data_IF_419205031180
#
_entry.id   IF_419205031180
#
_cell.length_a   1.000
_cell.length_b   1.000
_cell.length_c   1.000
_cell.angle_alpha   90.00
_cell.angle_beta   90.00
_cell.angle_gamma   90.00
#
_symmetry.space_group_name_H-M   'P 1'
#
loop_
_entity.id
_entity.type
_entity.pdbx_description
1 polymer ?
#
# COMPACT_ATOMS: atom_id res chain seq x y z
N UNK A 1 4.73 -28.55 -3.26
CA UNK A 1 3.61 -28.52 -4.22
C UNK A 1 2.42 -28.43 -3.45
N UNK A 2 1.89 -29.73 -2.57
CA UNK A 2 0.37 -29.90 -1.86
C UNK A 2 0.58 -28.78 -1.19
N UNK A 3 1.31 -28.54 0.24
CA UNK A 3 0.95 -27.71 0.81
C UNK A 3 0.74 -25.94 0.45
N UNK A 4 1.36 -25.49 -0.18
CA UNK A 4 1.21 -24.17 -0.95
C UNK A 4 -0.17 -24.13 -1.70
N UNK A 5 -0.32 -25.74 -2.27
CA UNK A 5 -2.16 -25.36 -2.71
C UNK A 5 -2.98 -25.59 -1.54
N UNK A 6 -2.41 -26.17 -0.69
CA UNK A 6 -3.99 -26.61 0.78
C UNK A 6 -3.45 -24.93 1.38
N UNK A 7 -2.83 -24.41 1.66
CA UNK A 7 -2.94 -23.13 2.09
C UNK A 7 -3.34 -21.89 1.02
N UNK A 8 -3.01 -21.99 -0.32
CA UNK A 8 -4.46 -20.97 -1.04
C UNK A 8 -5.54 -21.55 -0.69
N UNK A 9 -5.74 -22.41 -0.86
CA UNK A 9 -7.30 -23.04 -0.86
C UNK A 9 -7.65 -22.58 0.70
N UNK A 10 -6.83 -23.03 1.85
CA UNK A 10 -7.70 -22.28 3.03
C UNK A 10 -7.72 -20.77 2.94
N UNK A 11 -6.92 -19.95 2.57
CA UNK A 11 -6.94 -18.62 2.50
C UNK A 11 -8.38 -18.17 1.83
N UNK A 12 -8.29 -18.18 0.41
CA UNK A 12 -9.19 -18.56 -0.80
C UNK A 12 -10.68 -18.12 0.07
N UNK A 13 -10.90 -20.10 0.87
CA UNK A 13 -12.10 -19.58 1.47
C UNK A 13 -12.40 -18.67 2.67
N UNK A 14 -11.34 -18.93 3.47
CA UNK A 14 -11.99 -17.74 4.10
C UNK A 14 -12.00 -16.03 3.82
N UNK A 15 -11.06 -15.78 2.95
CA UNK A 15 -11.13 -14.67 2.47
C UNK A 15 -12.55 -14.48 2.00
N UNK A 16 -13.40 -15.02 0.90
CA UNK A 16 -14.23 -15.06 0.50
C UNK A 16 -15.26 -15.21 1.46
N UNK A 17 -15.16 -16.16 2.48
CA UNK A 17 -16.57 -16.88 3.41
C UNK A 17 -16.16 -15.09 4.68
N UNK A 18 -15.23 -14.27 4.50
CA UNK A 18 -14.83 -12.98 5.30
C UNK A 18 -15.64 -11.78 4.47
N UNK A 19 -15.46 -11.65 2.85
CA UNK A 19 -16.15 -11.05 1.95
C UNK A 19 -18.07 -11.17 2.02
N UNK A 20 -18.11 -12.42 2.80
CA UNK A 20 -19.73 -12.83 2.62
C UNK A 20 -20.42 -12.16 4.04
N UNK A 21 -19.68 -12.22 5.05
CA UNK A 21 -20.04 -12.13 5.57
C UNK A 21 -20.12 -10.68 6.07
N UNK A 22 -19.21 -10.02 5.37
CA UNK A 22 -18.99 -8.19 5.71
C UNK A 22 -20.23 -7.46 4.94
N UNK A 23 -20.64 -8.78 4.20
CA UNK A 23 -21.50 -7.52 2.71
C UNK A 23 -22.58 -6.93 3.18
N UNK A 24 -22.98 -7.75 4.43
CA UNK A 24 -24.11 -6.40 5.40
C UNK A 24 -24.05 -5.20 6.08
N UNK A 25 -22.70 -5.31 6.45
CA UNK A 25 -21.95 -3.84 6.72
C UNK A 25 -21.64 -2.93 5.47
N UNK A 26 -20.96 -3.85 4.64
CA UNK A 26 -19.86 -2.89 3.43
C UNK A 26 -20.93 -2.78 2.73
N UNK A 27 -22.26 -3.55 2.59
CA UNK A 27 -22.99 -2.90 0.97
C UNK A 27 -23.96 -1.11 1.80
N UNK A 28 -23.79 -0.90 3.09
CA UNK A 28 -24.11 0.61 3.89
C UNK A 28 -23.22 1.52 3.25
N UNK A 29 -22.01 0.99 3.10
CA UNK A 29 -20.83 1.96 3.32
C UNK A 29 -20.29 1.98 1.67
N UNK A 30 -20.75 0.74 0.81
CA UNK A 30 -20.03 1.32 -1.01
C UNK A 30 -21.02 0.61 -1.61
N UNK A 31 -20.77 0.67 -2.60
CA UNK A 31 -21.69 0.08 -3.84
C UNK A 31 -21.36 -1.37 -4.04
N UNK A 32 -22.14 -2.33 -4.55
CA UNK A 32 -22.38 -3.60 -4.38
C UNK A 32 -21.09 -3.97 -5.32
N UNK A 33 -20.75 -2.72 -6.22
CA UNK A 33 -20.53 -3.00 -7.27
C UNK A 33 -18.74 -2.89 -7.38
N UNK A 34 -19.22 -2.20 -6.68
CA UNK A 34 -17.44 -2.06 -5.83
C UNK A 34 -17.10 -2.76 -4.86
N UNK A 35 -17.94 -3.31 -3.74
CA UNK A 35 -17.59 -4.69 -3.19
C UNK A 35 -17.03 -5.82 -3.95
N UNK A 36 -17.90 -6.28 -5.20
CA UNK A 36 -17.31 -7.23 -5.66
C UNK A 36 -16.31 -6.90 -6.48
N UNK A 37 -16.14 -5.81 -6.93
CA UNK A 37 -14.14 -5.44 -7.80
C UNK A 37 -12.96 -5.41 -6.38
N UNK A 38 -13.55 -5.73 -5.30
CA UNK A 38 -12.28 -5.79 -4.26
C UNK A 38 -12.17 -6.99 -4.00
N UNK A 39 -13.29 -7.91 -3.91
CA UNK A 39 -13.20 -9.09 -3.88
C UNK A 39 -12.10 -9.72 -4.80
N UNK A 40 -12.72 -9.26 -6.20
CA UNK A 40 -11.83 -9.83 -7.56
C UNK A 40 -10.73 -9.51 -7.36
N UNK A 41 -10.24 -8.08 -7.05
CA UNK A 41 -8.35 -7.86 -6.60
C UNK A 41 -7.91 -8.78 -5.72
N UNK A 42 -8.57 -9.07 -4.68
CA UNK A 42 -7.93 -9.58 -3.29
C UNK A 42 -7.94 -11.13 -3.96
N UNK A 43 -8.99 -11.53 -4.44
CA UNK A 43 -8.57 -13.31 -5.14
C UNK A 43 -8.00 -12.97 -5.89
N UNK A 44 -7.23 -12.09 -7.30
CA UNK A 44 -6.57 -11.61 -7.86
C UNK A 44 -4.71 -12.18 -7.28
N UNK A 45 -4.80 -10.90 -6.19
CA UNK A 45 -3.76 -10.57 -5.86
C UNK A 45 -3.07 -11.84 -4.91
N UNK A 46 -3.98 -12.49 -4.24
CA UNK A 46 -3.90 -13.98 -3.97
C UNK A 46 -3.38 -15.12 -4.55
N UNK A 47 -4.01 -14.86 -5.52
CA UNK A 47 -3.76 -15.88 -6.66
C UNK A 47 -2.00 -15.79 -7.20
N UNK A 48 -1.90 -14.70 -7.33
CA UNK A 48 -0.77 -14.37 -8.14
C UNK A 48 0.66 -14.28 -7.34
N UNK A 49 0.37 -13.75 -5.46
CA UNK A 49 1.11 -14.35 -4.38
C UNK A 49 1.75 -15.88 -4.91
N UNK A 50 0.66 -16.30 -4.93
CA UNK A 50 1.03 -18.17 -4.70
C UNK A 50 1.39 -18.31 -5.93
N UNK A 51 1.30 -17.92 -6.92
CA UNK A 51 2.03 -18.21 -8.34
C UNK A 51 3.02 -17.65 -8.65
N UNK A 52 3.85 -16.05 -8.11
CA UNK A 52 4.74 -15.87 -7.86
C UNK A 52 6.24 -16.92 -7.83
N UNK A 53 7.24 -16.76 -8.31
CA UNK A 53 8.34 -17.73 -7.99
C UNK A 53 9.02 -17.24 -7.09
N UNK A 54 9.17 -15.74 -7.13
CA UNK A 54 9.79 -14.88 -6.69
C UNK A 54 9.54 -13.44 -5.83
N UNK A 55 9.46 -13.11 -4.98
CA UNK A 55 8.70 -11.56 -4.30
C UNK A 55 8.82 -10.62 -5.18
N UNK A 56 9.86 -10.36 -5.46
CA UNK A 56 10.10 -9.21 -6.88
C UNK A 56 8.59 -9.38 -8.14
N UNK A 57 8.74 -10.39 -8.41
CA UNK A 57 7.82 -10.57 -9.44
C UNK A 57 6.31 -10.55 -9.27
N UNK A 58 6.24 -11.05 -7.82
CA UNK A 58 4.97 -11.18 -7.70
C UNK A 58 4.68 -9.33 -7.57
N UNK A 59 5.35 -8.14 -6.90
CA UNK A 59 5.57 -6.79 -6.81
C UNK A 59 5.47 -6.34 -7.68
N UNK A 60 6.04 -6.54 -9.27
CA UNK A 60 5.46 -5.92 -10.19
C UNK A 60 4.48 -6.60 -11.00
N UNK A 61 3.88 -7.68 -10.61
CA UNK A 61 2.42 -8.37 -10.97
C UNK A 61 1.33 -7.46 -10.87
N UNK A 62 1.69 -7.64 -8.82
CA UNK A 62 0.94 -6.58 -8.26
C UNK A 62 0.83 -5.06 -8.82
N UNK A 63 1.64 -4.75 -9.21
CA UNK A 63 1.69 -3.18 -9.47
C UNK A 63 1.28 -2.79 -10.42
N UNK A 64 1.46 -3.92 -11.43
CA UNK A 64 0.87 -4.31 -13.03
C UNK A 64 -0.85 -4.05 -12.94
N UNK A 65 -1.32 -4.86 -12.18
CA UNK A 65 -2.81 -5.25 -12.11
C UNK A 65 -3.57 -3.64 -11.18
N UNK A 66 -2.33 -3.13 -10.90
CA UNK A 66 -3.64 -1.86 -9.41
C UNK A 66 -3.30 -0.52 -10.72
N UNK A 67 -2.50 -0.79 -10.78
CA UNK A 67 -1.97 0.58 -11.69
C UNK A 67 -3.18 -0.05 -13.17
N UNK A 68 -3.48 -0.67 -13.42
CA UNK A 68 -4.37 -0.73 -14.98
C UNK A 68 -5.81 -0.52 -13.86
N UNK A 69 -6.17 -0.92 -12.84
CA UNK A 69 -7.92 -1.26 -11.95
C UNK A 69 -7.42 0.53 -11.87
N UNK A 70 -6.40 1.11 -11.50
CA UNK A 70 -6.64 2.78 -11.06
C UNK A 70 -7.63 3.05 -11.69
N UNK A 71 -7.51 2.97 -13.38
CA UNK A 71 -8.19 4.16 -14.57
C UNK A 71 -9.96 4.06 -14.15
N UNK A 72 -10.12 3.17 -13.44
CA UNK A 72 -11.78 3.12 -13.05
C UNK A 72 -12.80 3.61 -11.93
N UNK A 73 -11.61 4.92 -11.45
CA UNK A 73 -12.39 5.93 -10.25
C UNK A 73 -12.95 4.88 -9.19
N UNK A 74 -12.17 4.17 -8.57
CA UNK A 74 -12.13 3.22 -7.22
C UNK A 74 -12.18 4.00 -5.85
N UNK A 75 -12.92 4.12 -5.32
CA UNK A 75 -12.06 4.57 -3.50
C UNK A 75 -10.92 4.32 -3.47
N UNK A 76 -9.93 4.48 -3.73
CA UNK A 76 -8.91 4.44 -3.82
C UNK A 76 -7.61 3.88 -2.21
N UNK A 77 -8.14 4.78 -1.06
CA UNK A 77 -8.43 4.84 0.37
C UNK A 77 -8.90 3.39 0.97
N UNK A 78 -10.23 2.95 0.77
CA UNK A 78 -10.89 1.87 0.21
C UNK A 78 -10.07 0.40 0.25
N UNK A 79 -9.34 0.84 -1.21
CA UNK A 79 -8.95 -0.11 -2.07
C UNK A 79 -7.76 -0.25 -1.06
N UNK A 80 -6.93 0.38 -0.84
CA UNK A 80 -5.53 0.53 0.20
C UNK A 80 -5.99 -0.11 1.11
N UNK A 81 -7.20 -0.14 2.11
CA UNK A 81 -6.87 -0.79 3.34
C UNK A 81 -7.31 -2.15 2.83
N UNK A 82 -8.10 -2.44 1.87
CA UNK A 82 -8.81 -4.07 1.54
C UNK A 82 -7.52 -5.18 1.44
N UNK A 83 -6.25 -4.72 0.10
CA UNK A 83 -5.35 -4.74 0.01
C UNK A 83 -4.26 -4.96 0.78
N UNK A 84 -4.51 -3.62 2.17
CA UNK A 84 -3.50 -4.20 3.69
C UNK A 84 -3.38 -5.56 3.97
N UNK A 85 -4.49 -6.04 4.02
CA UNK A 85 -4.58 -7.70 4.93
C UNK A 85 -4.11 -8.75 4.00
N UNK A 86 -4.29 -8.70 2.82
CA UNK A 86 -3.76 -9.66 1.63
C UNK A 86 -2.77 -10.35 2.13
N UNK A 87 -2.00 -9.56 1.85
CA UNK A 87 -0.29 -9.89 2.09
C UNK A 87 0.47 -10.28 3.04
N UNK A 88 1.20 -11.35 3.10
CA UNK A 88 2.06 -11.31 4.18
C UNK A 88 3.31 -10.57 3.98
N UNK A 89 3.64 -10.14 5.29
CA UNK A 89 4.46 -8.86 5.78
C UNK A 89 5.88 -9.30 5.46
N UNK A 90 6.31 -10.03 3.89
CA UNK A 90 7.05 -10.56 3.23
C UNK A 90 8.16 -8.95 2.47
N UNK A 91 9.37 -8.98 3.23
CA UNK A 91 10.57 -7.53 2.49
C UNK A 91 11.12 -8.23 1.43
N UNK A 92 11.01 -6.99 0.21
CA UNK A 92 11.71 -7.79 -0.85
C UNK A 92 13.32 -6.50 -0.93
N UNK A 93 13.96 -6.55 -0.45
CA UNK A 93 15.24 -5.44 -1.07
C UNK A 93 15.29 -5.70 -2.39
N UNK A 94 15.27 -4.09 -2.49
CA UNK A 94 15.76 -3.71 -3.91
C UNK A 94 17.25 -3.81 -4.01
N UNK A 95 17.85 -4.58 -4.92
CA UNK A 95 19.24 -4.58 -4.75
C UNK A 95 19.95 -3.11 -4.68
N UNK A 96 21.10 -3.04 -4.23
CA UNK A 96 21.83 -2.07 -4.81
C UNK A 96 22.75 -1.87 -5.57
N UNK A 97 23.20 -1.05 -5.70
CA UNK A 97 24.34 -0.44 -7.03
C UNK A 97 25.47 0.02 -6.67
N UNK A 98 26.82 -1.46 -6.61
CA UNK A 98 27.85 -0.98 -6.02
C UNK A 98 28.14 -0.79 -4.36
N UNK A 99 28.42 0.43 -4.02
CA UNK A 99 29.02 0.34 -2.35
C UNK A 99 27.58 0.32 -1.53
N UNK A 100 26.24 0.12 -2.25
CA UNK A 100 24.94 0.46 -1.18
C UNK A 100 24.51 -1.54 -1.51
N UNK A 101 24.56 -1.76 -0.38
CA UNK A 101 23.93 -3.23 -0.92
C UNK A 101 22.38 -3.64 -1.09
N UNK A 102 21.93 -2.74 -0.69
CA UNK A 102 20.37 -2.40 -1.21
C UNK A 102 19.90 -1.17 -1.14
N UNK A 103 19.08 -0.43 -2.23
CA UNK A 103 18.00 0.37 -2.40
C UNK A 103 17.32 0.99 -1.29
N UNK A 104 16.46 0.15 -1.19
CA UNK A 104 15.57 0.22 -0.34
C UNK A 104 14.53 -1.10 0.05
N UNK A 105 13.86 -1.08 0.97
CA UNK A 105 13.36 -2.30 1.58
C UNK A 105 11.85 -2.20 1.26
N UNK A 106 11.16 -2.71 0.03
CA UNK A 106 9.62 -2.63 -0.24
C UNK A 106 9.13 -4.10 0.14
N UNK A 107 7.91 -3.59 1.12
CA UNK A 107 6.99 -4.08 1.47
C UNK A 107 5.74 -3.75 1.14
N UNK A 108 5.25 -4.94 1.46
CA UNK A 108 3.72 -4.89 0.51
C UNK A 108 3.20 -3.41 0.55
N UNK A 109 2.81 -3.10 2.04
CA UNK A 109 2.07 -1.74 2.29
C UNK A 109 2.84 -0.56 1.54
N UNK A 110 4.30 -0.53 1.38
CA UNK A 110 4.88 0.51 0.34
C UNK A 110 4.87 0.25 -0.66
N UNK A 111 4.42 -1.00 -1.52
CA UNK A 111 3.88 -0.88 -2.83
C UNK A 111 2.65 -0.52 -2.65
N UNK A 112 2.18 -0.50 -2.03
CA UNK A 112 0.20 -0.02 -2.45
C UNK A 112 0.24 1.55 -1.96
N UNK A 113 1.29 1.92 -0.82
CA UNK A 113 1.16 3.40 -1.08
C UNK A 113 1.68 3.89 -2.27
N UNK A 114 2.77 3.41 -2.74
CA UNK A 114 3.63 4.24 -3.99
C UNK A 114 2.43 4.00 -5.29
N UNK A 115 2.15 2.94 -5.24
CA UNK A 115 1.71 2.49 -6.61
C UNK A 115 0.01 3.26 -6.71
N UNK A 116 -0.62 2.78 -5.17
CA UNK A 116 -2.14 3.63 -5.09
C UNK A 116 -2.36 5.36 -4.74
N UNK A 117 -1.58 5.52 -3.48
CA UNK A 117 -2.01 6.76 -2.57
C UNK A 117 -1.39 7.43 -3.81
N UNK A 118 0.31 7.53 -3.91
CA UNK A 118 0.77 8.14 -4.80
C UNK A 118 0.76 8.86 -5.80
N UNK A 119 -0.17 8.49 -6.67
CA UNK A 119 -0.61 9.01 -7.67
C UNK A 119 -2.29 10.05 -7.38
N UNK A 120 -2.51 9.31 -6.45
CA UNK A 120 -3.56 9.95 -5.79
C UNK A 120 -3.78 11.28 -5.31
N UNK A 121 -2.74 11.04 -4.37
CA UNK A 121 -1.96 12.47 -3.88
C UNK A 121 -1.76 13.76 -4.48
N UNK A 122 -0.51 13.14 -5.97
CA UNK A 122 -0.58 13.88 -7.28
C UNK A 122 -1.92 14.78 -7.71
N UNK A 123 -2.63 13.69 -7.84
CA UNK A 123 -3.52 14.02 -8.60
C UNK A 123 -5.14 15.10 -7.79
N UNK A 124 -4.32 15.03 -6.26
CA UNK A 124 -5.05 15.91 -5.56
C UNK A 124 -4.33 17.16 -5.43
N UNK A 125 -3.07 16.84 -5.08
CA UNK A 125 -2.53 18.58 -5.68
C UNK A 125 -2.68 19.42 -6.87
N UNK A 126 -2.81 18.44 -7.98
CA UNK A 126 -3.43 19.37 -8.95
C UNK A 126 -5.04 20.30 -8.87
N UNK A 127 -5.81 19.83 -7.48
CA UNK A 127 -6.85 19.88 -7.81
C UNK A 127 -6.84 21.68 -7.34
N UNK A 128 -7.28 22.55 -7.74
CA UNK A 128 -7.35 23.61 -6.90
C UNK A 128 -8.36 23.86 -5.64
N UNK A 129 -9.62 22.61 -5.49
CA UNK A 129 -10.12 23.45 -4.69
C UNK A 129 -9.91 21.97 -3.40
N UNK A 130 -8.53 21.13 -3.45
CA UNK A 130 -8.28 20.71 -2.32
C UNK A 130 -7.59 21.51 -1.00
N UNK A 131 -7.91 20.47 0.01
CA UNK A 131 -8.15 21.64 1.47
C UNK A 131 -6.03 21.80 1.65
N UNK A 132 -6.09 22.44 1.66
CA UNK A 132 -4.54 22.87 2.39
C UNK A 132 -3.66 22.46 3.05
N UNK A 133 -2.65 21.90 2.59
CA UNK A 133 -2.43 20.79 3.69
C UNK A 133 -1.39 22.02 4.74
N UNK A 134 -1.15 22.09 6.18
CA UNK A 134 -1.71 23.16 6.70
C UNK A 134 -2.86 24.49 7.47
N UNK A 135 -3.64 23.63 7.00
CA UNK A 135 -5.51 24.35 7.38
C UNK A 135 -5.77 24.10 8.69
N UNK A 136 -5.29 22.52 9.01
CA UNK A 136 -5.57 21.79 10.18
C UNK A 136 -4.52 21.94 11.11
N UNK A 137 -4.59 22.59 12.51
CA UNK A 137 -3.28 22.63 13.74
C UNK A 137 -3.13 20.96 13.85
N UNK A 138 -3.63 19.70 13.16
CA UNK A 138 -3.30 18.56 12.75
C UNK A 138 -2.30 17.99 11.81
N UNK A 139 -2.40 18.74 10.97
CA UNK A 139 -1.50 19.07 9.89
C UNK A 139 -0.17 19.26 10.02
N UNK A 140 -0.05 20.42 11.42
CA UNK A 140 1.58 20.99 11.93
C UNK A 140 1.58 19.65 12.65
N UNK A 141 1.02 19.21 13.20
CA UNK A 141 1.47 17.89 14.56
C UNK A 141 2.12 17.24 13.46
N UNK A 142 1.51 16.57 12.53
CA UNK A 142 1.94 15.32 11.43
C UNK A 142 3.22 15.74 10.81
N UNK A 143 3.44 16.62 10.67
CA UNK A 143 4.48 17.59 9.81
C UNK A 143 4.80 17.60 10.69
N UNK A 144 5.09 18.03 12.09
CA UNK A 144 6.31 18.45 12.94
C UNK A 144 6.91 17.51 13.76
N UNK A 145 5.94 15.96 13.17
CA UNK A 145 6.33 14.39 13.66
C UNK A 145 7.40 14.13 12.85
N UNK A 146 6.83 14.38 11.33
CA UNK A 146 7.65 13.83 10.70
C UNK A 146 9.37 14.54 10.74
N UNK A 147 9.36 15.49 10.49
CA UNK A 147 10.54 16.85 10.51
C UNK A 147 10.57 16.13 11.34
N UNK A 148 10.51 16.09 12.76
CA UNK A 148 12.04 15.71 14.06
C UNK A 148 12.13 14.08 13.63
N UNK A 149 11.13 13.21 13.23
CA UNK A 149 12.00 11.80 12.68
C UNK A 149 12.63 11.51 12.03
N UNK A 150 12.52 12.50 11.05
CA UNK A 150 13.37 12.89 9.89
C UNK A 150 15.20 13.01 10.54
N UNK A 151 15.04 14.19 10.87
CA UNK A 151 16.16 14.61 11.79
C UNK A 151 17.03 13.24 12.63
N UNK A 152 15.96 12.46 13.61
CA UNK A 152 16.10 11.54 14.14
C UNK A 152 17.26 10.44 13.41
N UNK A 153 16.18 10.27 12.09
CA UNK A 153 16.72 9.43 11.09
C UNK A 153 18.41 9.42 10.52
N UNK A 154 18.95 10.47 10.70
CA UNK A 154 20.24 11.14 10.55
C UNK A 154 20.92 10.40 11.51
N UNK A 155 20.72 10.80 13.13
CA UNK A 155 21.53 10.62 13.87
C UNK A 155 22.27 9.30 14.20
N UNK A 156 21.65 8.25 14.56
CA UNK A 156 21.92 6.65 14.41
C UNK A 156 22.70 5.69 13.01
N UNK A 157 22.92 6.44 11.75
CA UNK A 157 23.21 5.47 10.96
C UNK A 157 24.37 6.30 9.95
N UNK A 158 24.52 5.80 8.94
CA UNK A 158 25.19 6.32 7.19
C UNK A 158 24.00 7.59 6.80
N UNK A 159 24.16 8.52 6.16
CA UNK A 159 23.75 9.23 4.94
C UNK A 159 22.46 8.42 4.55
N UNK A 160 23.17 7.41 4.26
CA UNK A 160 22.55 6.43 3.01
C UNK A 160 21.25 5.80 4.06
N UNK A 161 21.61 5.41 4.81
CA UNK A 161 20.60 4.61 5.93
C UNK A 161 19.87 5.69 6.26
N UNK A 162 19.92 7.06 6.45
CA UNK A 162 19.09 8.08 6.86
C UNK A 162 17.98 8.23 5.54
N UNK A 163 18.84 8.83 5.05
CA UNK A 163 17.58 8.84 3.78
C UNK A 163 16.65 7.63 3.32
N UNK A 164 17.30 6.52 3.58
CA UNK A 164 16.01 5.67 3.01
C UNK A 164 14.88 5.37 4.71
N UNK A 165 15.59 5.36 5.54
CA UNK A 165 14.64 5.93 6.82
C UNK A 165 13.15 7.14 6.95
N UNK A 166 14.19 8.65 6.37
CA UNK A 166 13.43 9.75 6.14
C UNK A 166 12.36 8.92 5.06
N UNK A 167 12.75 8.35 3.91
CA UNK A 167 11.68 8.12 2.60
C UNK A 167 10.30 6.90 2.97
N UNK A 168 11.45 6.26 4.06
CA UNK A 168 10.04 5.41 4.09
C UNK A 168 8.99 6.02 5.16
N UNK A 169 9.49 7.14 6.00
CA UNK A 169 8.40 7.48 6.76
C UNK A 169 7.66 8.16 6.11
N UNK A 170 7.81 9.29 4.45
CA UNK A 170 7.07 9.77 4.39
C UNK A 170 6.21 8.84 3.61
N UNK A 171 6.12 8.02 2.97
CA UNK A 171 5.54 6.89 2.13
C UNK A 171 4.70 6.09 3.17
N UNK A 172 4.98 5.73 4.51
CA UNK A 172 4.16 5.09 5.45
C UNK A 172 3.18 5.90 6.26
N UNK A 173 3.64 7.31 6.24
CA UNK A 173 2.64 7.83 7.09
C UNK A 173 2.21 9.02 6.50
N UNK A 174 2.88 10.41 5.58
CA UNK A 174 2.46 11.06 5.05
C UNK A 174 1.36 11.11 4.20
N UNK A 175 1.97 9.79 3.28
CA UNK A 175 1.21 9.39 1.97
C UNK A 175 -0.45 9.16 2.53
N UNK A 176 -0.45 8.12 3.08
CA UNK A 176 -1.65 7.62 3.72
C UNK A 176 -2.84 9.07 4.60
N UNK A 177 -2.01 9.58 4.97
CA UNK A 177 -2.41 10.65 5.49
C UNK A 177 -2.96 11.61 4.86
N UNK A 178 -1.61 12.20 4.12
CA UNK A 178 -2.38 12.92 2.85
C UNK A 178 -3.70 13.07 1.98
N UNK A 179 -3.65 11.78 1.87
CA UNK A 179 -4.94 11.26 0.78
C UNK A 179 -5.97 10.82 1.63
N UNK A 180 -6.62 10.73 3.28
CA UNK A 180 -7.25 10.56 3.65
C UNK A 180 -7.87 12.19 4.40
N UNK A 181 -7.19 13.09 4.22
CA UNK A 181 -7.65 14.27 4.36
C UNK A 181 -8.28 15.30 3.52
#
# INVERSE_FOLDING_TARGET
MAEHVRALLVLMVLGIGYFYAARGVLSQLVLEATLKRWRNLWVLSTVVLFLSHSILLYFLMLGAILLAYRRRKAHVMGLYFVLLFVSPPAPAEIPGLGIVDHLWVLNHYRLLGVVLLLPAALSLLQRTTSARLGSSPVDWMVLGYLFLMSLLAFREGNVTSGLRSVLSLWVDIFLPYYVAS
#
